data_IF_558561944066
#
_entry.id   IF_558561944066
#
_cell.length_a   1.000
_cell.length_b   1.000
_cell.length_c   1.000
_cell.angle_alpha   90.00
_cell.angle_beta   90.00
_cell.angle_gamma   90.00
#
_symmetry.space_group_name_H-M   'P 1'
#
loop_
_entity.id
_entity.type
_entity.pdbx_description
1 polymer ?
#
# COMPACT_ATOMS: atom_id res chain seq x y z
N UNK A 1 -9.03 -15.09 0.08
CA UNK A 1 -7.88 -15.14 0.29
C UNK A 1 -7.61 -14.32 -1.13
N UNK A 2 -6.93 -12.93 -0.94
CA UNK A 2 -6.59 -12.23 -1.72
C UNK A 2 -5.06 -12.92 -2.67
N UNK A 3 -5.34 -12.93 -3.43
CA UNK A 3 -4.03 -13.47 -4.33
C UNK A 3 -3.79 -14.64 -3.85
N UNK A 4 -4.26 -15.81 -3.76
CA UNK A 4 -4.03 -16.98 -2.88
C UNK A 4 -2.80 -17.58 -3.74
N UNK A 5 -2.41 -17.58 -4.93
CA UNK A 5 -1.30 -18.12 -5.99
C UNK A 5 0.28 -17.72 -5.38
N UNK A 6 0.26 -16.39 -4.65
CA UNK A 6 1.33 -15.60 -4.39
C UNK A 6 1.62 -15.11 -2.98
N UNK A 7 2.99 -15.58 -2.69
CA UNK A 7 3.05 -15.29 -1.26
C UNK A 7 3.19 -13.60 -1.16
N UNK A 8 2.69 -13.32 -0.07
CA UNK A 8 2.89 -11.62 -0.20
C UNK A 8 2.98 -11.23 1.15
N UNK A 9 3.47 -10.22 1.73
CA UNK A 9 3.65 -9.34 2.68
C UNK A 9 3.44 -8.02 2.94
N UNK A 10 2.60 -7.51 3.75
CA UNK A 10 1.67 -6.26 3.62
C UNK A 10 2.60 -5.32 4.23
N UNK A 11 2.47 -4.02 4.40
CA UNK A 11 3.01 -2.69 5.12
C UNK A 11 2.11 -1.55 5.05
N UNK A 12 1.63 -1.37 6.17
CA UNK A 12 1.34 -0.46 6.27
C UNK A 12 2.09 1.08 7.14
N UNK A 13 2.13 1.92 5.76
CA UNK A 13 2.99 3.04 6.87
C UNK A 13 2.49 4.38 6.86
N UNK A 14 2.67 4.84 8.12
CA UNK A 14 1.94 5.73 8.19
C UNK A 14 2.89 6.88 9.77
N UNK A 15 2.24 8.01 9.40
CA UNK A 15 2.87 9.15 10.99
C UNK A 15 2.02 9.00 11.54
N UNK A 16 1.08 8.28 12.45
CA UNK A 16 0.10 8.34 13.30
C UNK A 16 1.26 7.29 14.40
N UNK A 17 1.50 7.84 15.02
CA UNK A 17 2.59 7.20 16.06
C UNK A 17 1.88 6.78 17.30
N UNK A 18 1.60 5.91 17.49
CA UNK A 18 0.68 5.08 18.56
C UNK A 18 1.03 3.22 18.61
N UNK A 19 1.07 3.17 20.15
CA UNK A 19 1.20 1.60 19.97
C UNK A 19 0.14 1.37 20.10
N UNK A 20 0.85 0.08 18.65
CA UNK A 20 -0.43 -0.74 18.31
C UNK A 20 -0.55 -1.99 19.50
N UNK A 21 -2.03 -2.36 19.39
CA UNK A 21 -2.68 -3.41 19.71
C UNK A 21 -2.40 -5.20 19.23
N UNK A 22 -2.24 -5.86 19.86
CA UNK A 22 -1.98 -7.19 19.20
C UNK A 22 -0.27 -7.31 18.21
N UNK A 23 0.60 -6.34 17.98
CA UNK A 23 1.60 -6.13 17.81
C UNK A 23 2.59 -6.65 18.14
N UNK A 24 3.84 -6.79 17.78
CA UNK A 24 5.45 -6.87 18.25
C UNK A 24 5.97 -6.39 17.96
N UNK A 25 7.14 -5.50 18.43
CA UNK A 25 7.79 -4.39 17.80
C UNK A 25 9.10 -5.71 17.30
N UNK A 26 9.57 -4.90 15.78
CA UNK A 26 10.49 -5.94 14.97
C UNK A 26 11.65 -4.66 15.45
N UNK A 27 11.85 -3.47 15.29
CA UNK A 27 12.83 -2.58 15.29
C UNK A 27 12.03 -1.08 15.50
N UNK A 28 12.90 -0.38 16.47
CA UNK A 28 12.77 1.30 16.31
C UNK A 28 14.22 1.84 15.99
N UNK A 29 13.60 3.36 15.81
CA UNK A 29 15.13 3.79 15.89
C UNK A 29 14.30 5.55 16.41
N UNK A 30 14.67 6.82 15.85
CA UNK A 30 14.50 7.52 16.58
C UNK A 30 13.33 8.72 15.79
N UNK A 31 11.97 8.62 16.07
CA UNK A 31 11.03 9.05 15.77
C UNK A 31 10.47 7.79 14.60
N UNK A 32 10.66 6.57 14.73
CA UNK A 32 9.98 5.60 13.93
C UNK A 32 10.38 3.86 14.44
N UNK A 33 9.41 3.24 14.01
CA UNK A 33 9.04 1.42 15.03
C UNK A 33 8.31 1.25 13.32
N UNK A 34 8.75 -0.24 13.63
CA UNK A 34 8.28 -1.47 12.80
C UNK A 34 7.82 -2.12 13.80
N UNK A 35 6.71 -2.51 13.13
CA UNK A 35 6.00 -3.80 13.97
C UNK A 35 5.30 -4.53 13.34
N UNK A 36 5.23 -5.97 14.03
CA UNK A 36 4.73 -7.13 13.46
C UNK A 36 3.30 -7.43 14.12
N UNK A 37 2.16 -7.45 13.05
CA UNK A 37 1.26 -7.94 13.73
C UNK A 37 1.02 -9.43 13.70
N UNK A 38 0.49 -10.22 14.66
CA UNK A 38 0.75 -11.28 15.30
C UNK A 38 -0.74 -11.61 15.43
N UNK A 39 -1.83 -11.22 15.22
CA UNK A 39 -3.24 -11.55 15.26
C UNK A 39 -4.17 -11.11 14.03
N UNK A 40 -5.38 -11.94 13.64
CA UNK A 40 -6.44 -11.48 12.45
C UNK A 40 -7.51 -10.72 13.64
N UNK A 41 -7.53 -11.04 14.96
CA UNK A 41 -8.56 -10.23 15.73
C UNK A 41 -8.93 -9.23 15.92
N UNK A 42 -7.90 -8.51 15.37
CA UNK A 42 -7.99 -6.87 15.26
C UNK A 42 -8.40 -6.20 14.48
N UNK A 43 -9.34 -4.63 14.59
CA UNK A 43 -10.07 -4.20 13.47
C UNK A 43 -8.80 -2.87 12.88
N UNK A 44 -7.40 -3.12 13.50
CA UNK A 44 -6.53 -2.23 12.78
C UNK A 44 -6.41 -3.07 11.11
N UNK A 45 -6.09 -1.99 10.11
CA UNK A 45 -5.48 -1.91 8.82
C UNK A 45 -4.64 -3.25 8.95
N UNK A 46 -3.63 -3.66 9.57
CA UNK A 46 -2.45 -4.97 9.55
C UNK A 46 -3.23 -6.09 9.78
N UNK A 47 -4.40 -6.35 10.54
CA UNK A 47 -4.87 -7.43 10.85
C UNK A 47 -5.87 -7.82 9.81
N UNK A 48 -6.74 -6.80 9.02
CA UNK A 48 -7.39 -7.13 7.34
C UNK A 48 -6.31 -7.43 6.67
N UNK A 49 -4.88 -7.07 6.74
CA UNK A 49 -4.13 -7.51 5.55
C UNK A 49 -4.22 -8.74 5.99
N UNK A 50 -3.88 -9.57 7.52
CA UNK A 50 -3.76 -10.84 7.41
C UNK A 50 -5.29 -11.58 7.07
N UNK A 51 -6.34 -11.57 7.32
CA UNK A 51 -7.05 -12.00 7.24
C UNK A 51 -7.62 -11.83 5.76
N UNK A 52 -7.26 -10.75 4.96
CA UNK A 52 -7.29 -11.03 3.50
C UNK A 52 -5.78 -12.02 2.58
N UNK A 53 -5.04 -12.87 3.55
CA UNK A 53 -4.47 -13.75 2.82
C UNK A 53 -2.59 -13.26 3.10
N UNK A 54 -2.48 -11.79 3.58
CA UNK A 54 -1.28 -11.70 3.50
C UNK A 54 -0.31 -12.74 4.40
N UNK A 55 0.91 -13.30 4.27
CA UNK A 55 1.91 -14.07 4.92
C UNK A 55 2.25 -13.43 6.34
N UNK A 56 2.65 -11.89 6.26
CA UNK A 56 2.93 -11.23 7.39
C UNK A 56 2.77 -9.67 7.24
N UNK A 57 1.97 -8.89 8.14
CA UNK A 57 1.42 -7.81 8.09
C UNK A 57 2.32 -7.17 8.99
N UNK A 58 3.00 -5.70 8.36
CA UNK A 58 3.79 -5.24 9.01
C UNK A 58 3.28 -3.90 9.36
N UNK A 59 3.79 -2.74 10.32
CA UNK A 59 3.27 -1.06 10.89
C UNK A 59 4.14 -0.93 10.85
N UNK A 60 4.72 0.13 10.01
CA UNK A 60 5.51 1.00 10.39
C UNK A 60 5.27 2.69 10.53
N UNK A 61 5.40 3.09 11.84
CA UNK A 61 5.35 4.40 12.32
C UNK A 61 6.19 4.84 12.34
N UNK A 62 6.38 6.24 11.10
CA UNK A 62 7.37 6.93 11.13
C UNK A 62 6.94 8.48 10.55
N UNK A 63 8.11 9.46 11.71
CA UNK A 63 7.94 10.96 11.26
C UNK A 63 8.45 11.36 10.15
N UNK A 64 7.68 12.06 9.38
CA UNK A 64 8.54 12.94 7.74
C UNK A 64 9.61 12.47 7.79
N UNK A 65 10.35 12.97 8.63
CA UNK A 65 12.11 13.53 9.16
C UNK A 65 12.73 12.11 9.34
N UNK A 66 12.25 11.06 9.93
CA UNK A 66 12.66 9.88 9.83
C UNK A 66 12.35 8.49 8.58
N UNK A 67 11.44 9.29 7.46
CA UNK A 67 10.93 8.22 6.93
C UNK A 67 11.97 7.36 6.05
N UNK A 68 12.72 7.79 6.02
CA UNK A 68 13.99 7.64 4.79
C UNK A 68 14.82 6.38 5.50
N UNK A 69 15.17 6.73 6.95
CA UNK A 69 15.79 5.62 7.69
C UNK A 69 14.60 4.29 8.13
N UNK A 70 13.29 4.93 8.34
CA UNK A 70 12.50 3.40 8.51
C UNK A 70 12.41 2.56 7.49
N UNK A 71 12.38 3.01 6.32
CA UNK A 71 12.27 2.60 4.59
C UNK A 71 13.58 1.88 4.61
N UNK A 72 14.60 2.15 5.22
CA UNK A 72 16.13 1.43 4.41
C UNK A 72 15.76 0.22 5.80
N UNK A 73 15.33 0.26 7.07
CA UNK A 73 15.29 -1.05 7.97
C UNK A 73 14.46 -2.07 7.25
N UNK A 74 13.26 -1.44 7.15
CA UNK A 74 12.01 -1.96 6.22
C UNK A 74 12.40 -2.71 4.83
N UNK A 75 13.40 -2.56 3.88
CA UNK A 75 14.11 -3.40 3.04
C UNK A 75 14.88 -3.99 3.70
N UNK A 76 15.24 -4.31 4.32
CA UNK A 76 16.17 -5.64 5.50
C UNK A 76 15.14 -6.19 5.75
N UNK A 77 13.90 -5.80 6.52
CA UNK A 77 13.25 -6.90 6.92
C UNK A 77 12.46 -7.35 6.00
N UNK A 78 12.13 -7.05 4.66
CA UNK A 78 11.59 -7.35 3.87
C UNK A 78 12.56 -8.36 2.40
N UNK A 79 13.87 -8.30 2.84
CA UNK A 79 14.78 -8.83 1.65
C UNK A 79 14.35 -10.51 1.36
N UNK A 80 13.46 -10.98 2.08
CA UNK A 80 13.44 -12.69 1.99
C UNK A 80 11.66 -12.62 1.42
N UNK A 81 10.95 -11.64 1.03
CA UNK A 81 9.53 -11.43 0.79
C UNK A 81 9.80 -11.66 -0.79
N UNK A 82 9.05 -11.97 -1.43
CA UNK A 82 8.91 -12.62 -3.07
C UNK A 82 8.11 -11.37 -3.14
N UNK A 83 7.37 -10.87 -2.40
CA UNK A 83 5.99 -9.87 -3.23
C UNK A 83 5.59 -9.02 -2.07
N UNK A 84 5.74 -7.58 -2.10
CA UNK A 84 5.49 -7.04 -1.16
C UNK A 84 4.26 -5.54 -1.50
N UNK A 85 3.59 -5.57 -0.97
CA UNK A 85 2.25 -4.55 -1.12
C UNK A 85 2.30 -3.36 0.37
N UNK A 86 2.84 -1.97 -0.30
CA UNK A 86 2.67 -1.34 0.58
C UNK A 86 1.88 -0.35 0.56
N UNK A 87 0.86 -0.17 1.75
CA UNK A 87 0.28 1.08 1.62
C UNK A 87 0.66 2.37 2.70
N UNK A 88 0.70 3.46 1.83
CA UNK A 88 1.48 4.72 2.40
C UNK A 88 0.87 6.07 1.25
N UNK A 89 1.14 6.92 2.05
CA UNK A 89 0.56 8.36 1.91
C UNK A 89 2.00 8.86 0.81
N UNK A 90 3.21 8.68 1.42
CA UNK A 90 4.21 9.08 1.11
C UNK A 90 5.58 8.17 0.70
N UNK A 91 5.69 6.76 1.53
CA UNK A 91 6.46 5.76 0.99
C UNK A 91 7.27 5.85 -0.57
N UNK A 92 5.98 6.27 -1.65
CA UNK A 92 6.93 6.69 -2.74
C UNK A 92 8.09 7.06 -3.34
N UNK A 93 8.33 8.17 -2.06
CA UNK A 93 9.06 9.25 -2.51
C UNK A 93 10.73 9.17 -2.24
N UNK A 94 10.62 7.63 -1.44
CA UNK A 94 11.69 7.31 -0.76
C UNK A 94 11.89 5.55 -1.41
N UNK A 95 10.91 5.07 -1.46
CA UNK A 95 10.94 3.69 -2.17
C UNK A 95 10.76 3.43 -3.84
N UNK A 96 11.98 2.58 -4.42
CA UNK A 96 11.19 2.18 -5.67
C UNK A 96 10.22 1.03 -6.03
N UNK A 97 8.60 1.16 -6.23
CA UNK A 97 8.11 0.48 -6.49
C UNK A 97 8.24 -0.35 -7.65
N UNK A 98 8.45 -1.59 -8.06
CA UNK A 98 7.97 -2.09 -9.47
C UNK A 98 6.68 -1.59 -9.85
N UNK A 99 5.82 -1.36 -9.20
CA UNK A 99 4.27 -0.64 -9.39
C UNK A 99 4.11 0.21 -7.93
N UNK A 100 3.61 1.68 -9.11
CA UNK A 100 2.98 2.86 -8.10
C UNK A 100 1.35 2.57 -8.13
N UNK A 101 0.55 1.94 -7.59
CA UNK A 101 -1.06 2.68 -7.58
C UNK A 101 -1.21 3.52 -6.93
N UNK A 102 -2.14 4.20 -7.49
CA UNK A 102 -3.21 5.63 -7.21
C UNK A 102 -4.61 5.12 -6.23
N UNK A 103 -5.05 4.93 -5.35
CA UNK A 103 -6.36 5.37 -4.73
C UNK A 103 -7.02 6.24 -4.90
N UNK A 104 -7.50 6.48 -5.52
CA UNK A 104 -9.11 7.51 -5.61
C UNK A 104 -9.98 7.41 -5.38
N UNK A 105 -10.56 8.61 -4.37
CA UNK A 105 -12.20 8.12 -3.46
C UNK A 105 -12.51 9.61 -4.69
N UNK A 106 -13.73 9.00 -5.22
CA UNK A 106 -14.63 10.03 -5.93
C UNK A 106 -14.83 11.18 -5.58
N UNK A 107 -15.22 10.95 -3.88
CA UNK A 107 -15.55 12.11 -2.93
C UNK A 107 -14.47 13.19 -2.52
N UNK A 108 -13.68 13.00 -3.08
CA UNK A 108 -12.88 14.05 -2.82
C UNK A 108 -12.08 14.75 -4.02
N UNK A 109 -12.80 15.68 -4.50
CA UNK A 109 -12.11 16.72 -5.47
C UNK A 109 -11.04 17.33 -5.46
N UNK A 110 -10.63 17.96 -3.72
CA UNK A 110 -9.26 18.76 -3.53
C UNK A 110 -8.02 17.94 -2.84
N UNK A 111 -7.38 17.71 -4.19
CA UNK A 111 -5.95 16.88 -4.19
C UNK A 111 -4.77 17.86 -3.35
N UNK A 112 -4.41 17.63 -2.50
CA UNK A 112 -3.36 18.32 -2.17
C UNK A 112 -1.93 18.15 -3.31
N UNK A 113 -1.10 19.63 -3.40
CA UNK A 113 -0.31 19.36 -4.28
C UNK A 113 0.48 17.95 -4.68
N UNK A 114 0.80 17.60 -3.08
CA UNK A 114 1.81 16.21 -3.17
C UNK A 114 1.22 14.94 -3.53
N UNK A 115 0.10 14.80 -3.37
CA UNK A 115 -1.00 13.79 -4.26
C UNK A 115 -1.00 14.35 -5.37
N UNK A 116 -1.33 15.08 -6.28
CA UNK A 116 -1.16 15.04 -7.69
C UNK A 116 0.39 14.96 -8.37
N UNK A 117 1.83 15.23 -7.58
CA UNK A 117 3.14 14.58 -7.71
C UNK A 117 3.29 12.87 -7.95
N UNK A 118 2.39 12.32 -7.16
CA UNK A 118 1.76 10.89 -7.24
C UNK A 118 1.45 10.50 -8.32
N UNK A 119 0.57 11.09 -9.08
CA UNK A 119 -0.43 10.56 -10.37
C UNK A 119 0.31 10.91 -11.59
N UNK A 120 1.72 11.72 -11.49
CA UNK A 120 2.31 11.54 -12.60
C UNK A 120 3.15 10.23 -12.83
N UNK A 121 3.54 9.69 -11.36
CA UNK A 121 4.55 8.73 -10.85
C UNK A 121 3.95 7.30 -11.29
N UNK A 122 2.60 7.72 -10.71
CA UNK A 122 1.46 6.35 -10.97
C UNK A 122 1.84 5.42 -12.15
N UNK A 123 1.79 4.31 -11.83
CA UNK A 123 1.50 3.31 -13.53
C UNK A 123 0.16 2.92 -13.32
N UNK A 124 -1.14 3.18 -12.61
CA UNK A 124 -2.54 3.20 -13.06
C UNK A 124 -2.88 3.54 -11.48
N UNK A 125 -4.37 4.04 -12.21
CA UNK A 125 -5.34 4.21 -10.41
C UNK A 125 -6.09 3.80 -10.33
N UNK A 126 -6.88 3.36 -9.02
CA UNK A 126 -7.64 2.80 -8.75
C UNK A 126 -8.91 3.56 -8.32
N UNK A 127 -10.22 3.37 -8.85
CA UNK A 127 -11.20 4.39 -8.13
C UNK A 127 -12.41 3.46 -7.58
N UNK A 128 -12.31 4.02 -6.78
CA UNK A 128 -13.70 3.54 -5.91
C UNK A 128 -15.27 3.57 -6.52
N UNK A 129 -15.85 2.28 -6.75
CA UNK A 129 -16.50 2.16 -7.88
C UNK A 129 -18.04 2.94 -7.67
N UNK A 130 -17.71 3.47 -6.94
CA UNK A 130 -19.35 4.18 -6.32
C UNK A 130 -19.94 4.89 -7.60
N UNK A 131 -18.76 5.89 -8.16
CA UNK A 131 -18.80 7.24 -8.78
C UNK A 131 -17.89 7.70 -9.68
N UNK A 132 -17.71 6.85 -10.63
CA UNK A 132 -16.73 7.06 -11.86
C UNK A 132 -16.63 8.14 -13.15
N UNK A 133 -17.58 9.25 -12.59
CA UNK A 133 -17.95 10.06 -13.18
C UNK A 133 -16.76 11.05 -12.44
N UNK A 134 -15.76 11.33 -11.41
CA UNK A 134 -15.00 11.65 -11.13
C UNK A 134 -13.34 11.32 -12.21
N UNK A 135 -13.29 10.77 -13.15
CA UNK A 135 -12.01 10.66 -13.40
C UNK A 135 -12.08 11.78 -14.70
N UNK A 136 -13.03 12.18 -14.81
CA UNK A 136 -12.85 13.56 -15.96
C UNK A 136 -12.14 14.53 -15.44
N UNK A 137 -11.93 14.79 -14.30
CA UNK A 137 -11.42 15.80 -13.47
C UNK A 137 -9.84 15.40 -13.31
N UNK A 138 -9.66 14.27 -13.69
CA UNK A 138 -8.26 14.16 -13.51
C UNK A 138 -7.35 13.94 -14.88
N UNK A 139 -6.78 14.31 -15.09
CA UNK A 139 -5.58 13.75 -16.14
C UNK A 139 -5.04 12.34 -15.97
N UNK A 140 -5.74 11.64 -15.46
CA UNK A 140 -5.95 10.08 -15.50
C UNK A 140 -5.79 9.27 -16.74
N UNK A 141 -6.58 9.76 -17.50
CA UNK A 141 -6.91 9.23 -19.13
C UNK A 141 -5.63 8.58 -19.89
N UNK A 142 -4.02 9.27 -19.81
CA UNK A 142 -3.36 8.63 -20.50
C UNK A 142 -2.50 7.42 -19.81
N UNK A 143 -2.92 6.62 -18.42
CA UNK A 143 -2.79 5.48 -17.91
C UNK A 143 -3.87 5.01 -17.18
N UNK A 144 -3.97 3.43 -17.37
CA UNK A 144 -5.11 2.49 -17.17
C UNK A 144 -5.95 2.47 -15.41
N UNK A 145 -7.10 2.82 -15.53
CA UNK A 145 -8.08 3.11 -14.80
C UNK A 145 -8.37 2.13 -14.29
N UNK A 146 -8.58 1.23 -12.81
CA UNK A 146 -9.48 -0.13 -12.25
C UNK A 146 -10.39 0.44 -11.43
N UNK A 147 -11.57 -0.34 -11.74
CA UNK A 147 -12.52 -0.37 -10.75
C UNK A 147 -12.19 -0.97 -9.12
N UNK A 148 -12.76 -0.53 -7.94
CA UNK A 148 -12.83 -1.32 -6.68
C UNK A 148 -13.35 -0.92 -5.80
N UNK A 149 -13.95 -1.71 -5.03
CA UNK A 149 -15.38 -1.90 -4.39
C UNK A 149 -14.76 -2.67 -3.05
N UNK A 150 -15.13 -2.72 -2.12
CA UNK A 150 -15.27 -3.77 -0.76
C UNK A 150 -15.74 -5.24 -1.17
N UNK A 151 -16.14 -5.68 -2.33
CA UNK A 151 -16.64 -6.83 -3.12
C UNK A 151 -16.69 -7.28 -4.36
N UNK A 152 -15.81 -6.28 -5.07
CA UNK A 152 -15.41 -5.93 -6.52
C UNK A 152 -14.14 -5.92 -6.80
N UNK A 153 -13.36 -6.32 -7.38
CA UNK A 153 -11.81 -5.96 -8.21
C UNK A 153 -11.84 -5.89 -9.43
N UNK A 154 -11.56 -4.99 -10.18
CA UNK A 154 -11.53 -5.31 -11.62
C UNK A 154 -10.65 -6.53 -11.71
N UNK A 155 -11.39 -6.91 -12.90
CA UNK A 155 -10.03 -8.27 -12.95
C UNK A 155 -9.13 -7.95 -14.28
N UNK A 156 -9.50 -6.65 -14.28
CA UNK A 156 -7.83 -6.11 -15.71
C UNK A 156 -6.80 -5.81 -14.24
N UNK A 157 -6.97 -5.74 -13.63
CA UNK A 157 -6.12 -5.24 -12.53
C UNK A 157 -5.68 -6.11 -11.72
N UNK A 158 -6.56 -7.12 -11.75
CA UNK A 158 -5.56 -8.72 -11.58
C UNK A 158 -4.55 -8.86 -12.50
N UNK A 159 -4.57 -8.86 -13.45
CA UNK A 159 -4.03 -9.32 -14.34
C UNK A 159 -2.97 -8.19 -14.87
N UNK A 160 -3.26 -7.28 -14.62
CA UNK A 160 -1.86 -6.66 -14.66
C UNK A 160 -0.65 -6.45 -13.45
N UNK A 161 -1.13 -6.94 -12.04
CA UNK A 161 -0.23 -7.51 -10.85
C UNK A 161 0.20 -8.88 -11.76
N UNK A 162 -0.64 -9.70 -11.61
CA UNK A 162 -0.18 -11.12 -12.58
C UNK A 162 1.25 -10.96 -13.04
N UNK A 163 0.91 -9.91 -14.20
CA UNK A 163 1.80 -9.90 -15.26
C UNK A 163 3.64 -9.34 -14.87
N UNK A 164 3.07 -8.78 -13.80
CA UNK A 164 4.49 -7.73 -13.16
C UNK A 164 4.96 -8.86 -12.13
N UNK A 165 3.97 -9.29 -11.50
CA UNK A 165 4.88 -10.21 -10.46
C UNK A 165 5.06 -11.98 -11.05
N UNK A 166 4.73 -12.54 -11.93
CA UNK A 166 4.76 -13.72 -12.93
C UNK A 166 6.33 -13.34 -13.64
N UNK A 167 6.48 -12.02 -13.86
CA UNK A 167 7.79 -12.04 -14.84
C UNK A 167 9.02 -11.39 -13.95
N UNK A 168 8.89 -11.90 -12.61
CA UNK A 168 10.06 -12.17 -11.66
C UNK A 168 10.28 -13.32 -10.91
N UNK A 169 9.74 -14.13 -11.15
CA UNK A 169 9.46 -15.81 -10.73
C UNK A 169 10.30 -16.76 -12.03
#
# INVERSE_FOLDING_TARGET
AAFPRVRWTAVKITNHLHAPQHCEMVETGDGWTIWKQNSTKDHSDTARFLTSGANRGLLVQSRESSLSEACASLQSELASASTVIVESASAADVLDPTLLLVLLDPAQSDFKQSARQQFERADAFIVRSANFEVIEQIDCTKKPVFAASPHHLDPALLFMLEAKVGSNA
#
